data_IF_087491215952
#
_entry.id   IF_087491215952
#
_cell.length_a   1.000
_cell.length_b   1.000
_cell.length_c   1.000
_cell.angle_alpha   90.00
_cell.angle_beta   90.00
_cell.angle_gamma   90.00
#
_symmetry.space_group_name_H-M   'P 1'
#
loop_
_entity.id
_entity.type
_entity.pdbx_description
1 polymer ?
#
# COMPACT_ATOMS: atom_id res chain seq x y z
N UNK A 1 -23.66 25.18 -17.07
CA UNK A 1 -22.63 25.36 -16.33
C UNK A 1 -23.04 24.35 -14.92
N UNK A 2 -23.91 24.25 -14.37
CA UNK A 2 -24.88 23.90 -13.32
C UNK A 2 -24.77 22.20 -13.52
N UNK A 3 -24.77 21.55 -14.80
CA UNK A 3 -24.24 19.99 -15.61
C UNK A 3 -22.77 19.73 -14.64
N UNK A 4 -22.23 20.39 -15.54
CA UNK A 4 -20.08 20.41 -15.35
C UNK A 4 -20.38 19.97 -13.76
N UNK A 5 -20.75 21.09 -13.13
CA UNK A 5 -20.36 21.17 -11.27
C UNK A 5 -20.43 20.09 -10.91
N UNK A 6 -21.82 19.64 -11.11
CA UNK A 6 -22.32 18.59 -10.82
C UNK A 6 -22.10 17.05 -11.02
N UNK A 7 -21.47 17.34 -12.11
CA UNK A 7 -20.71 15.84 -12.53
C UNK A 7 -19.34 15.64 -12.04
N UNK A 8 -18.39 16.94 -11.87
CA UNK A 8 -17.42 17.33 -11.02
C UNK A 8 -17.67 16.72 -10.02
N UNK A 9 -18.63 17.31 -9.23
CA UNK A 9 -18.54 16.96 -7.47
C UNK A 9 -18.47 15.60 -7.49
N UNK A 10 -19.71 14.85 -7.82
CA UNK A 10 -20.07 13.63 -7.97
C UNK A 10 -19.30 12.52 -8.07
N UNK A 11 -17.92 12.67 -9.62
CA UNK A 11 -16.81 12.27 -9.78
C UNK A 11 -15.85 12.47 -8.43
N UNK A 12 -16.02 13.74 -8.10
CA UNK A 12 -14.95 13.56 -6.94
C UNK A 12 -15.39 13.31 -6.01
N UNK A 13 -16.30 13.23 -5.25
CA UNK A 13 -17.24 12.19 -4.40
C UNK A 13 -16.53 10.99 -3.92
N UNK A 14 -16.83 10.23 -5.52
CA UNK A 14 -16.85 8.83 -5.47
C UNK A 14 -15.36 8.34 -5.16
N UNK A 15 -14.33 9.32 -5.75
CA UNK A 15 -13.16 9.32 -5.75
C UNK A 15 -12.57 9.19 -4.29
N UNK A 16 -13.04 10.75 -3.64
CA UNK A 16 -13.14 10.87 -1.79
C UNK A 16 -13.43 9.54 -0.87
N UNK A 17 -14.21 8.53 -1.26
CA UNK A 17 -14.97 7.47 -0.97
C UNK A 17 -14.17 5.89 -1.45
N UNK A 18 -13.75 6.04 -2.48
CA UNK A 18 -12.70 5.17 -2.81
C UNK A 18 -11.27 4.92 -2.01
N UNK A 19 -11.32 6.54 -1.60
CA UNK A 19 -9.63 6.98 -1.62
C UNK A 19 -10.10 6.94 0.20
N UNK A 20 -10.96 7.01 0.85
CA UNK A 20 -11.16 6.70 2.07
C UNK A 20 -11.56 5.34 2.44
N UNK A 21 -11.88 4.52 2.05
CA UNK A 21 -12.59 3.16 2.15
C UNK A 21 -11.85 1.71 1.56
N UNK A 22 -10.83 2.24 0.69
CA UNK A 22 -10.28 0.99 -0.37
C UNK A 22 -8.90 1.46 -0.02
N UNK A 23 -8.17 2.54 0.36
CA UNK A 23 -6.44 2.59 0.39
C UNK A 23 -5.97 1.54 1.51
N UNK A 24 -5.02 1.19 1.17
CA UNK A 24 -3.68 0.39 2.41
C UNK A 24 -4.16 0.57 3.96
N UNK A 25 -4.56 2.23 4.65
CA UNK A 25 -3.94 2.28 5.56
C UNK A 25 -5.55 2.04 6.49
N UNK A 26 -6.85 1.31 5.92
CA UNK A 26 -7.97 1.57 6.73
C UNK A 26 -7.53 0.32 7.86
N UNK A 27 -6.81 -0.50 7.93
CA UNK A 27 -6.10 -1.55 8.68
C UNK A 27 -5.14 -0.83 9.69
N UNK A 28 -5.40 -1.32 11.22
CA UNK A 28 -4.52 -0.92 12.03
C UNK A 28 -2.94 -1.11 11.85
N UNK A 29 -2.24 -0.73 12.55
CA UNK A 29 -0.30 -0.92 12.23
C UNK A 29 -0.10 -2.36 12.23
N UNK A 30 0.00 -2.65 11.22
CA UNK A 30 0.02 -4.23 10.77
C UNK A 30 1.28 -4.56 11.60
N UNK A 31 0.85 -5.88 11.80
CA UNK A 31 2.35 -7.09 12.75
C UNK A 31 2.45 -7.82 11.39
N UNK A 32 3.51 -7.64 10.70
CA UNK A 32 3.96 -8.65 9.98
C UNK A 32 5.00 -9.74 10.35
N UNK A 33 4.57 -10.68 10.31
CA UNK A 33 6.00 -11.71 10.83
C UNK A 33 6.26 -12.46 10.17
N UNK A 34 7.99 -12.70 10.47
CA UNK A 34 8.75 -13.24 9.64
C UNK A 34 9.22 -14.77 10.63
N UNK A 35 9.50 -15.40 9.94
CA UNK A 35 9.81 -16.81 10.51
C UNK A 35 11.06 -16.97 9.88
N UNK A 36 12.22 -17.41 10.50
CA UNK A 36 13.13 -17.54 10.38
C UNK A 36 13.13 -19.72 10.54
N UNK A 37 13.10 -20.16 9.37
CA UNK A 37 12.90 -21.75 9.63
C UNK A 37 14.79 -22.30 10.28
N UNK A 38 14.53 -23.57 10.43
CA UNK A 38 15.42 -24.57 11.00
C UNK A 38 16.18 -24.53 9.88
N UNK A 39 17.63 -24.52 9.64
CA UNK A 39 18.93 -24.32 9.16
C UNK A 39 18.73 -23.69 8.13
N UNK A 40 18.33 -22.26 8.67
CA UNK A 40 18.84 -21.01 7.42
C UNK A 40 20.43 -20.71 7.57
N UNK A 41 21.06 -20.67 8.07
CA UNK A 41 22.29 -20.08 8.34
C UNK A 41 23.14 -21.27 7.47
N UNK A 42 22.53 -22.76 7.68
CA UNK A 42 23.22 -23.97 6.95
C UNK A 42 23.10 -23.30 5.28
N UNK A 43 21.61 -23.30 4.55
CA UNK A 43 21.45 -22.79 3.49
C UNK A 43 22.24 -21.78 3.13
N UNK A 44 22.65 -20.74 4.34
CA UNK A 44 23.04 -19.46 3.22
C UNK A 44 24.26 -19.86 3.25
N UNK A 45 25.35 -20.75 4.46
CA UNK A 45 26.40 -21.14 4.10
C UNK A 45 26.85 -21.69 3.08
N UNK A 46 25.97 -22.29 2.40
CA UNK A 46 25.99 -23.20 1.59
C UNK A 46 25.44 -22.76 0.38
N UNK A 47 25.56 -21.28 0.31
CA UNK A 47 25.41 -20.48 -0.74
C UNK A 47 23.46 -20.51 -1.26
N UNK A 48 22.64 -21.20 -0.89
CA UNK A 48 21.40 -21.04 -1.12
C UNK A 48 20.68 -20.16 -0.23
N UNK A 49 19.43 -19.70 -1.27
CA UNK A 49 18.64 -18.77 -1.08
C UNK A 49 17.82 -18.84 0.51
N UNK A 50 17.63 -17.19 0.85
CA UNK A 50 17.15 -17.84 2.05
C UNK A 50 15.64 -18.27 1.62
N UNK A 51 15.14 -18.91 2.87
CA UNK A 51 13.97 -19.37 3.26
C UNK A 51 12.93 -18.57 3.36
N UNK A 52 13.01 -17.22 2.78
CA UNK A 52 12.23 -16.50 3.68
C UNK A 52 11.93 -14.93 2.78
N UNK A 53 11.14 -14.73 2.38
CA UNK A 53 10.86 -13.07 1.78
C UNK A 53 12.25 -12.38 1.38
N UNK A 54 12.46 -11.68 0.55
CA UNK A 54 13.83 -11.33 0.15
C UNK A 54 13.47 -9.59 0.56
N UNK A 55 11.88 -9.54 0.47
CA UNK A 55 10.72 -8.05 0.65
C UNK A 55 9.89 -8.01 1.50
N UNK A 56 9.53 -7.60 2.83
CA UNK A 56 8.66 -7.31 3.16
C UNK A 56 7.75 -5.83 2.83
N UNK A 57 6.50 -6.44 2.97
CA UNK A 57 5.44 -4.70 2.81
C UNK A 57 5.18 -4.50 4.38
N UNK A 58 5.68 -2.80 4.87
CA UNK A 58 4.93 -2.85 6.09
C UNK A 58 4.28 -1.43 6.14
N UNK A 59 3.62 -1.22 7.25
CA UNK A 59 2.59 0.19 7.02
C UNK A 59 3.84 1.08 7.86
N UNK A 60 3.42 2.08 7.65
CA UNK A 60 4.30 3.16 7.79
C UNK A 60 3.98 3.36 9.76
N UNK A 61 5.06 2.79 10.38
CA UNK A 61 4.75 3.02 12.12
C UNK A 61 4.36 1.76 12.24
N UNK A 62 4.60 1.13 11.55
CA UNK A 62 4.24 -0.45 11.60
C UNK A 62 5.54 -1.29 12.69
N UNK A 63 4.78 -2.99 12.80
CA UNK A 63 5.73 -3.61 13.26
C UNK A 63 6.31 -5.21 12.28
N UNK A 64 7.33 -5.84 12.26
CA UNK A 64 8.00 -6.71 12.03
C UNK A 64 8.10 -7.49 13.07
N UNK A 65 7.52 -8.72 13.00
CA UNK A 65 7.53 -9.27 14.49
C UNK A 65 8.29 -10.60 13.55
N UNK A 66 9.92 -11.08 14.30
CA UNK A 66 10.67 -11.82 13.84
C UNK A 66 10.67 -13.05 14.37
N UNK A 67 10.56 -13.95 14.31
CA UNK A 67 10.79 -15.39 14.79
C UNK A 67 12.02 -16.47 14.23
N UNK A 68 13.11 -16.59 15.59
CA UNK A 68 14.25 -17.22 14.65
C UNK A 68 13.47 -18.54 15.54
N UNK A 69 13.60 -19.38 14.49
CA UNK A 69 13.58 -20.98 14.82
C UNK A 69 14.84 -21.38 14.48
N UNK A 70 15.45 -21.07 13.94
CA UNK A 70 17.63 -21.33 13.41
C UNK A 70 17.85 -21.81 15.17
N UNK A 71 18.97 -22.86 14.72
CA UNK A 71 20.09 -22.81 16.07
C UNK A 71 20.81 -21.80 16.17
N UNK A 72 21.23 -20.62 15.40
CA UNK A 72 22.22 -19.94 15.35
C UNK A 72 21.61 -18.60 15.36
N UNK A 73 22.13 -17.57 16.14
CA UNK A 73 21.81 -16.30 16.22
C UNK A 73 21.88 -15.63 14.37
N UNK A 74 20.82 -14.64 14.54
CA UNK A 74 20.47 -13.60 13.80
C UNK A 74 20.47 -12.23 13.75
N UNK A 75 20.14 -11.43 12.55
CA UNK A 75 20.50 -9.76 12.94
C UNK A 75 19.20 -9.42 11.91
N UNK A 76 18.74 -8.62 12.19
CA UNK A 76 18.06 -7.49 11.28
C UNK A 76 17.91 -6.17 11.55
N UNK A 77 18.40 -5.41 11.05
CA UNK A 77 18.87 -3.45 11.48
C UNK A 77 19.81 -4.19 12.68
N UNK A 78 19.74 -3.11 13.67
CA UNK A 78 20.08 -3.37 14.92
C UNK A 78 20.26 -4.04 15.83
N UNK A 79 18.97 -5.13 15.07
CA UNK A 79 18.37 -5.80 16.03
C UNK A 79 19.26 -7.32 15.85
N UNK A 80 19.54 -7.70 17.20
CA UNK A 80 20.14 -9.43 17.32
C UNK A 80 18.46 -10.29 17.73
N UNK A 81 18.53 -11.44 17.05
CA UNK A 81 17.34 -12.14 17.53
C UNK A 81 18.20 -13.67 17.75
N UNK A 82 18.39 -14.07 19.11
CA UNK A 82 18.99 -15.84 19.59
C UNK A 82 18.31 -16.53 18.95
N UNK A 83 18.73 -18.22 19.25
CA UNK A 83 18.03 -18.74 18.71
C UNK A 83 16.87 -19.35 19.64
N UNK A 84 15.45 -19.52 18.94
CA UNK A 84 14.23 -19.69 20.10
C UNK A 84 13.19 -18.64 20.47
N UNK A 85 14.28 -17.47 20.08
CA UNK A 85 13.45 -15.95 20.25
C UNK A 85 12.74 -15.18 19.55
N UNK A 86 12.02 -13.82 19.75
CA UNK A 86 11.41 -13.18 19.02
C UNK A 86 11.31 -11.96 19.27
N UNK A 87 11.56 -10.92 18.13
CA UNK A 87 11.72 -9.65 18.67
C UNK A 87 11.06 -8.94 17.37
N UNK A 88 10.86 -7.93 17.77
CA UNK A 88 9.79 -6.75 17.54
C UNK A 88 10.86 -5.96 16.93
N UNK A 89 10.51 -5.19 15.45
CA UNK A 89 11.24 -4.31 14.80
C UNK A 89 10.24 -3.15 14.24
N UNK A 90 10.01 -1.98 14.03
CA UNK A 90 9.76 -0.49 13.81
C UNK A 90 10.40 -0.90 12.76
N UNK A 91 8.83 -0.54 11.64
CA UNK A 91 8.88 -0.31 10.28
C UNK A 91 10.01 1.75 10.01
N UNK A 92 10.85 1.39 9.26
CA UNK A 92 11.57 2.42 8.99
C UNK A 92 11.03 3.66 8.25
N UNK A 93 11.28 4.99 8.69
CA UNK A 93 10.25 6.19 7.87
C UNK A 93 10.11 6.14 6.07
N UNK A 94 11.29 5.73 5.69
CA UNK A 94 11.45 5.11 4.42
C UNK A 94 11.42 4.00 3.85
N UNK A 95 10.99 3.84 2.20
CA UNK A 95 11.24 2.50 2.04
C UNK A 95 13.35 2.64 1.37
N UNK A 96 13.50 1.08 1.93
CA UNK A 96 14.69 0.72 1.68
C UNK A 96 14.56 -0.63 2.48
N UNK A 97 16.07 -0.69 3.18
CA UNK A 97 16.19 -1.72 3.50
C UNK A 97 16.99 -2.19 4.76
N UNK A 98 16.88 -3.43 6.15
CA UNK A 98 17.80 -3.50 6.81
C UNK A 98 18.41 -4.22 6.19
N UNK A 99 20.10 -3.82 6.87
CA UNK A 99 21.09 -4.49 7.14
C UNK A 99 20.24 -6.13 7.63
N UNK A 100 20.94 -7.58 7.56
CA UNK A 100 20.49 -8.57 7.47
C UNK A 100 21.26 -9.83 7.39
N UNK A 101 21.46 -10.63 8.50
CA UNK A 101 22.27 -11.63 7.90
C UNK A 101 21.75 -13.08 7.72
N UNK A 102 20.23 -12.90 7.45
CA UNK A 102 19.32 -13.85 6.47
C UNK A 102 19.51 -14.38 5.29
N UNK A 103 20.04 -13.01 4.95
CA UNK A 103 20.00 -12.78 3.51
C UNK A 103 21.55 -12.93 2.25
N UNK A 104 21.82 -13.65 1.66
CA UNK A 104 23.00 -13.58 0.92
C UNK A 104 23.43 -12.38 0.74
N UNK A 105 22.43 -11.42 0.38
CA UNK A 105 23.07 -10.10 -0.09
C UNK A 105 23.03 -8.85 1.14
N UNK A 106 23.07 -9.85 2.41
CA UNK A 106 22.52 -8.65 3.31
C UNK A 106 21.72 -7.79 3.64
N UNK A 107 21.01 -8.09 2.96
CA UNK A 107 20.02 -6.88 2.89
C UNK A 107 18.65 -7.29 3.04
N UNK A 108 17.60 -6.88 3.94
CA UNK A 108 16.16 -7.56 3.67
C UNK A 108 15.36 -5.76 3.14
N UNK A 109 14.69 -6.37 2.11
CA UNK A 109 14.16 -4.70 1.72
C UNK A 109 12.74 -4.62 2.50
N UNK A 110 12.50 -3.14 2.71
CA UNK A 110 11.21 -2.74 3.08
C UNK A 110 10.35 -1.69 2.35
N UNK A 111 9.09 -2.43 1.45
CA UNK A 111 8.29 -1.51 1.46
C UNK A 111 7.78 -0.84 1.97
N UNK A 112 7.78 0.57 2.09
CA UNK A 112 6.28 1.04 2.88
C UNK A 112 5.14 1.13 2.28
N UNK A 113 3.67 0.40 2.59
CA UNK A 113 2.70 0.72 1.94
C UNK A 113 1.84 2.08 2.30
N UNK A 114 2.72 3.23 1.67
CA UNK A 114 2.05 4.41 2.36
C UNK A 114 0.34 4.87 0.89
N UNK A 115 -0.26 5.76 2.22
CA UNK A 115 -1.49 5.77 1.79
C UNK A 115 -1.14 6.87 0.68
N UNK A 116 -1.79 7.07 -0.52
CA UNK A 116 -1.54 8.20 -2.08
C UNK A 116 -2.17 9.60 -1.38
N UNK A 117 -1.35 10.56 -1.85
CA UNK A 117 -2.18 11.71 -1.28
C UNK A 117 -3.28 11.89 -1.70
N UNK A 118 -3.73 12.42 -1.08
CA UNK A 118 -5.70 13.37 -1.50
C UNK A 118 -5.62 14.02 -2.62
N UNK A 119 -4.46 14.76 -2.96
CA UNK A 119 -4.73 14.75 -4.02
C UNK A 119 -4.71 13.95 -5.47
N UNK A 120 -4.58 12.31 -5.45
CA UNK A 120 -4.52 11.92 -6.06
C UNK A 120 -6.17 11.62 -6.59
N UNK A 121 -7.10 12.30 -5.79
CA UNK A 121 -8.37 12.09 -6.13
C UNK A 121 -9.07 13.25 -7.07
N UNK A 122 -8.15 13.64 -7.75
CA UNK A 122 -8.23 15.05 -8.83
C UNK A 122 -8.38 14.47 -9.92
N UNK A 123 -7.37 13.32 -10.19
CA UNK A 123 -7.61 12.62 -11.78
C UNK A 123 -8.83 11.97 -12.00
N UNK A 124 -9.03 10.99 -10.77
CA UNK A 124 -10.64 10.03 -11.58
C UNK A 124 -11.57 11.02 -11.20
N UNK A 125 -11.77 11.63 -10.40
CA UNK A 125 -12.66 12.93 -10.69
C UNK A 125 -12.83 13.94 -11.95
N UNK A 126 -12.12 14.11 -12.38
CA UNK A 126 -11.73 14.77 -13.81
C UNK A 126 -12.29 13.97 -14.88
N UNK A 127 -11.70 12.60 -14.79
CA UNK A 127 -11.76 11.94 -15.86
C UNK A 127 -13.46 10.75 -16.02
N UNK A 128 -13.82 10.97 -14.88
CA UNK A 128 -15.23 10.47 -14.41
C UNK A 128 -16.24 11.65 -14.15
N UNK A 129 -16.27 12.77 -13.64
CA UNK A 129 -16.91 13.85 -13.26
C UNK A 129 -17.14 14.77 -14.30
N UNK A 130 -15.95 14.65 -15.48
CA UNK A 130 -15.90 15.74 -16.88
C UNK A 130 -17.07 15.31 -17.48
N UNK A 131 -16.93 13.90 -18.19
CA UNK A 131 -17.28 13.42 -19.47
C UNK A 131 -18.90 13.32 -18.83
N UNK A 132 -19.21 12.85 -17.33
CA UNK A 132 -20.51 12.68 -16.97
C UNK A 132 -21.45 13.96 -16.83
N UNK A 133 -20.96 15.23 -16.50
CA UNK A 133 -20.60 16.51 -16.58
C UNK A 133 -21.62 16.71 -18.09
N UNK A 134 -20.83 16.90 -18.67
CA UNK A 134 -20.83 17.41 -20.52
C UNK A 134 -21.68 16.54 -21.03
N UNK A 135 -22.26 15.38 -20.98
CA UNK A 135 -23.09 14.27 -21.11
C UNK A 135 -24.67 14.71 -20.99
N UNK A 136 -24.56 14.60 -18.98
CA UNK A 136 -25.66 15.51 -18.46
C UNK A 136 -26.51 16.95 -19.12
N UNK A 137 -25.17 17.81 -19.75
CA UNK A 137 -25.62 19.26 -19.70
C UNK A 137 -26.22 19.32 -21.30
N UNK A 138 -25.87 18.52 -22.14
CA UNK A 138 -25.98 17.76 -23.44
C UNK A 138 -27.44 17.71 -23.22
N UNK A 139 -27.59 16.49 -22.92
CA UNK A 139 -29.01 15.82 -22.42
C UNK A 139 -30.24 16.73 -22.39
N UNK A 140 -29.62 17.27 -21.13
CA UNK A 140 -30.81 18.39 -20.79
C UNK A 140 -30.82 19.47 -21.63
N UNK A 141 -29.99 19.92 -22.41
CA UNK A 141 -30.12 20.97 -23.39
C UNK A 141 -31.13 20.32 -24.85
N UNK A 142 -30.67 19.46 -24.94
CA UNK A 142 -31.72 18.74 -26.01
C UNK A 142 -33.11 18.45 -25.88
N UNK A 143 -33.36 18.16 -24.37
CA UNK A 143 -34.41 18.06 -23.65
C UNK A 143 -35.44 19.27 -23.37
N UNK A 144 -34.84 20.21 -23.46
CA UNK A 144 -34.98 21.52 -23.04
C UNK A 144 -35.08 21.80 -24.55
N UNK A 145 -34.70 21.82 -25.96
CA UNK A 145 -35.47 22.27 -27.05
C UNK A 145 -36.41 21.41 -27.77
N UNK A 146 -36.53 20.11 -27.23
CA UNK A 146 -37.53 19.16 -27.87
C UNK A 146 -38.74 19.87 -27.61
N UNK A 147 -39.24 20.66 -26.46
CA UNK A 147 -40.49 20.90 -25.52
C UNK A 147 -41.40 22.09 -26.30
N UNK A 148 -40.44 22.71 -27.23
CA UNK A 148 -41.32 24.25 -27.79
C UNK A 148 -41.63 23.90 -29.11
N UNK A 149 -41.76 22.33 -29.89
CA UNK A 149 -42.29 22.29 -31.11
C UNK A 149 -43.30 21.65 -31.30
N UNK A 150 -44.00 21.33 -29.82
CA UNK A 150 -45.30 20.74 -29.81
C UNK A 150 -47.02 21.64 -29.46
N UNK A 151 -46.59 22.90 -29.81
CA UNK A 151 -47.97 23.68 -29.64
C UNK A 151 -48.59 24.38 -31.05
#
# INVERSE_FOLDING_TARGET
MAWITGGLFLGWALAVIWWAVLSPNARPPARDELTIPLGTAAAIASGQGAFIPATVSLAPGGLLVVYNHDEVEHSVGNVVIPPGATAEITAPDESGGFTCSIHPSGFLGVNLTKRPSFLTTIVPALLVGLPIGLMAGAAAWVGGHIKFDDD
#
